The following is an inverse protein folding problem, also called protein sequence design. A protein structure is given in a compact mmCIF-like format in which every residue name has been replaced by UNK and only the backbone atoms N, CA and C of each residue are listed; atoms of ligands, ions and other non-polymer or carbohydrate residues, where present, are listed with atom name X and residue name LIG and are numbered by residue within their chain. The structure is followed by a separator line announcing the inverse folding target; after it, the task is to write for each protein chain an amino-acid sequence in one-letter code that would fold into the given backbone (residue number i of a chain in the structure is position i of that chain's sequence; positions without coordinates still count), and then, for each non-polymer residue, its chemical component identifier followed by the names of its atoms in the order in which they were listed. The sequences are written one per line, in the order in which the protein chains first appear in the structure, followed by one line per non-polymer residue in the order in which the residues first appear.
data_IF_234126360329
#
_entry.id   IF_234126360329
#
_cell.length_a   1.000
_cell.length_b   1.000
_cell.length_c   1.000
_cell.angle_alpha   90.00
_cell.angle_beta   90.00
_cell.angle_gamma   90.00
#
_symmetry.space_group_name_H-M   'P 1'
#
loop_
_entity.id
_entity.type
_entity.pdbx_description
1 polymer ?
#
# COMPACT_ATOMS: atom_id res chain seq x y z
N UNK A 1 -0.26 11.43 4.34
CA UNK A 1 0.23 10.41 2.67
C UNK A 1 1.83 10.98 2.46
N UNK A 2 2.66 10.21 2.65
CA UNK A 2 3.86 10.46 2.00
C UNK A 2 3.97 10.94 0.26
N UNK A 3 4.25 11.72 -0.11
CA UNK A 3 3.86 12.12 -1.54
C UNK A 3 3.98 11.51 -2.62
N UNK A 4 5.48 10.46 -2.44
CA UNK A 4 5.84 9.24 -3.26
C UNK A 4 4.67 8.41 -3.58
N UNK A 5 3.74 8.02 -2.33
CA UNK A 5 2.92 7.02 -2.46
C UNK A 5 1.52 7.70 -3.56
N UNK A 6 1.19 8.93 -3.12
CA UNK A 6 0.40 9.88 -3.94
C UNK A 6 0.60 9.82 -5.13
N UNK A 7 1.69 10.26 -5.34
CA UNK A 7 2.48 10.10 -7.39
C UNK A 7 2.11 8.97 -7.57
N UNK A 8 2.53 7.74 -6.94
CA UNK A 8 2.44 6.39 -7.44
C UNK A 8 1.09 6.03 -7.77
N UNK A 9 0.54 6.33 -6.67
CA UNK A 9 -1.32 6.10 -6.63
C UNK A 9 -1.89 6.95 -7.78
N UNK A 10 -1.24 7.89 -7.65
CA UNK A 10 -2.16 8.96 -9.34
C UNK A 10 -1.86 8.36 -10.44
N UNK A 11 -0.62 7.83 -10.68
CA UNK A 11 0.03 7.42 -12.05
C UNK A 11 -0.22 5.63 -12.61
N UNK A 12 -1.02 5.04 -11.72
CA UNK A 12 -1.47 3.33 -11.59
C UNK A 12 -2.99 3.20 -10.88
N UNK A 13 -3.55 3.80 -10.18
CA UNK A 13 -4.93 3.69 -9.93
C UNK A 13 -5.93 3.85 -11.48
N UNK A 14 -5.68 4.30 -12.02
CA UNK A 14 -6.68 4.55 -13.53
C UNK A 14 -7.19 3.40 -14.34
N UNK A 15 -6.20 1.88 -14.02
CA UNK A 15 -6.13 1.16 -14.43
C UNK A 15 -7.10 -0.42 -13.22
N UNK A 16 -7.37 0.71 -11.98
CA UNK A 16 -8.20 -0.49 -11.38
C UNK A 16 -10.01 -0.20 -11.34
N UNK A 17 -10.33 -1.38 -11.72
CA UNK A 17 -11.87 -0.83 -12.14
C UNK A 17 -12.40 -1.14 -10.47
N UNK A 18 -13.59 0.07 -10.24
CA UNK A 18 -14.00 0.25 -8.86
C UNK A 18 -15.46 -1.11 -8.89
N UNK A 19 -15.71 -1.35 -10.03
CA UNK A 19 -17.44 -1.85 -9.72
C UNK A 19 -16.74 -3.52 -10.66
N UNK A 20 -15.83 -4.36 -10.53
CA UNK A 20 -15.56 -5.21 -11.18
C UNK A 20 -15.24 -6.38 -10.35
N UNK A 21 -15.60 -7.37 -9.91
CA UNK A 21 -15.46 -8.56 -9.52
C UNK A 21 -14.53 -9.37 -9.70
N UNK A 22 -14.07 -9.41 -11.01
CA UNK A 22 -12.65 -10.02 -11.62
C UNK A 22 -11.33 -9.67 -11.65
N UNK A 23 -10.58 -9.61 -10.94
CA UNK A 23 -9.47 -8.95 -10.80
C UNK A 23 -8.33 -9.37 -12.05
N UNK A 24 -7.57 -8.60 -12.99
CA UNK A 24 -7.11 -8.80 -14.05
C UNK A 24 -5.78 -9.21 -13.14
N UNK A 25 -5.00 -9.91 -14.21
CA UNK A 25 -3.68 -10.05 -14.00
C UNK A 25 -2.65 -9.24 -14.34
N UNK A 26 -2.95 -7.92 -14.56
CA UNK A 26 -2.18 -6.29 -14.64
C UNK A 26 -2.17 -6.07 -13.06
N UNK A 27 -3.09 -6.46 -12.48
CA UNK A 27 -3.15 -5.41 -10.84
C UNK A 27 -1.84 -6.10 -10.38
N UNK A 28 -1.30 -7.75 -10.19
CA UNK A 28 -0.62 -8.28 -9.77
C UNK A 28 0.66 -7.96 -10.49
N UNK A 29 1.03 -7.16 -11.54
CA UNK A 29 2.31 -6.86 -12.35
C UNK A 29 2.20 -4.94 -11.73
N UNK A 30 1.07 -4.41 -11.14
CA UNK A 30 1.66 -3.02 -10.41
C UNK A 30 1.80 -3.10 -9.12
N UNK A 31 1.25 -4.48 -8.28
CA UNK A 31 1.23 -4.70 -6.80
C UNK A 31 3.38 -5.07 -7.05
N UNK A 32 3.65 -6.27 -7.86
CA UNK A 32 5.50 -6.12 -7.84
C UNK A 32 6.05 -5.17 -8.14
N UNK A 33 5.51 -4.27 -8.74
CA UNK A 33 6.07 -2.59 -8.98
C UNK A 33 6.18 -2.21 -7.94
N UNK A 34 4.98 -1.85 -7.04
CA UNK A 34 5.02 -1.38 -5.63
C UNK A 34 5.43 -2.37 -4.96
N UNK A 35 5.38 -2.91 -4.20
CA UNK A 35 6.21 -4.35 -3.52
C UNK A 35 7.81 -4.18 -3.65
N UNK A 36 8.09 -3.75 -4.99
CA UNK A 36 9.89 -3.85 -5.15
C UNK A 36 10.31 -2.35 -4.63
N UNK A 37 9.60 -1.15 -5.22
CA UNK A 37 9.77 -0.04 -4.37
C UNK A 37 10.19 0.49 -3.34
N UNK A 38 9.24 -0.77 -2.50
CA UNK A 38 9.05 -0.21 -0.77
C UNK A 38 10.02 -1.26 0.02
N UNK A 39 9.89 -2.54 -0.47
CA UNK A 39 10.56 -3.71 -0.17
C UNK A 39 12.40 -3.48 0.43
N UNK A 40 12.80 -2.89 -0.57
CA UNK A 40 14.15 -2.33 -0.80
C UNK A 40 14.55 -1.09 0.15
N UNK A 41 13.98 -0.47 0.62
CA UNK A 41 13.63 0.71 1.44
C UNK A 41 13.46 0.05 2.84
N UNK A 42 12.60 -0.38 3.21
CA UNK A 42 12.13 -0.89 4.52
C UNK A 42 13.13 -2.27 4.73
N UNK A 43 13.95 -2.81 3.41
CA UNK A 43 14.74 -4.23 3.99
C UNK A 43 16.05 -3.00 4.54
N UNK A 44 16.15 -2.17 4.17
CA UNK A 44 17.44 -1.22 4.23
C UNK A 44 17.38 -0.81 5.53
N UNK A 45 15.99 -0.30 5.79
CA UNK A 45 15.42 0.47 7.03
C UNK A 45 15.67 -0.42 8.53
N UNK A 46 14.98 -2.23 8.25
CA UNK A 46 15.32 -2.82 8.96
C UNK A 46 16.29 -3.25 9.27
N UNK A 47 17.25 -3.26 8.19
CA UNK A 47 18.63 -3.96 8.70
C UNK A 47 19.59 -2.89 9.24
N UNK A 48 19.47 -1.67 8.98
CA UNK A 48 19.75 -0.49 9.86
C UNK A 48 19.72 -0.57 11.14
N UNK A 49 18.28 -0.95 12.02
CA UNK A 49 17.87 -0.75 12.85
C UNK A 49 17.86 -2.38 14.03
N UNK A 50 18.43 -3.47 13.12
CA UNK A 50 18.77 -4.38 13.30
C UNK A 50 17.21 -5.86 13.81
N UNK A 51 16.05 -5.15 13.06
CA UNK A 51 14.57 -5.44 12.87
C UNK A 51 14.40 -6.46 12.06
N UNK A 52 13.59 -7.72 12.54
CA UNK A 52 13.50 -8.78 11.62
C UNK A 52 12.04 -8.51 10.94
N UNK A 53 11.78 -9.15 9.87
CA UNK A 53 10.59 -8.35 8.95
C UNK A 53 9.54 -8.94 9.85
N UNK A 54 9.74 -10.40 10.92
CA UNK A 54 8.55 -10.75 11.34
C UNK A 54 8.12 -9.69 12.21
N UNK A 55 9.13 -9.58 13.10
CA UNK A 55 9.17 -8.25 14.26
C UNK A 55 8.47 -7.02 14.10
N UNK A 56 9.13 -6.64 12.50
CA UNK A 56 7.99 -4.99 11.95
C UNK A 56 6.66 -5.35 11.29
N UNK A 57 6.25 -6.70 11.13
CA UNK A 57 5.16 -7.03 11.01
C UNK A 57 4.29 -7.16 12.32
N UNK A 58 4.92 -8.06 13.35
CA UNK A 58 3.69 -7.82 14.45
C UNK A 58 3.19 -6.36 15.20
N UNK A 59 4.82 -5.42 15.17
CA UNK A 59 4.54 -4.11 15.32
C UNK A 59 3.34 -3.62 14.69
N UNK A 60 3.66 -3.36 13.31
CA UNK A 60 2.48 -3.04 12.10
C UNK A 60 0.80 -2.80 13.06
N UNK A 61 0.94 -4.79 12.96
CA UNK A 61 -0.77 -4.77 13.40
C UNK A 61 -0.74 -4.71 14.67
N UNK A 62 0.25 -4.47 15.59
CA UNK A 62 -0.31 -3.91 16.42
C UNK A 62 -0.63 -2.40 16.72
N UNK A 63 0.05 -1.56 16.25
CA UNK A 63 0.13 -0.12 15.89
C UNK A 63 -1.32 -0.17 15.25
N UNK A 64 -1.74 -1.25 14.18
CA UNK A 64 -3.01 -0.89 13.27
C UNK A 64 -4.55 -1.01 13.79
N UNK A 65 -4.39 -1.69 15.03
CA UNK A 65 -5.34 -1.44 16.25
C UNK A 65 -5.47 -0.24 17.34
N UNK A 66 -4.11 0.47 17.17
CA UNK A 66 -4.45 1.33 17.99
C UNK A 66 -4.44 2.71 17.14
N UNK A 67 -5.52 3.34 17.60
CA UNK A 67 -6.34 4.95 16.91
C UNK A 67 -5.47 6.24 16.06
N UNK A 68 -3.91 5.95 16.55
CA UNK A 68 -3.11 7.24 16.50
C UNK A 68 -2.34 7.05 14.88
N UNK A 69 -2.09 5.81 14.51
CA UNK A 69 -1.83 6.35 13.40
C UNK A 69 -1.82 5.17 12.37
N UNK A 70 -3.41 5.04 11.66
CA UNK A 70 -3.91 3.85 10.61
C UNK A 70 -3.50 3.95 9.33
N UNK A 71 -3.24 4.99 8.68
CA UNK A 71 -2.82 5.15 7.27
C UNK A 71 -1.42 4.69 7.04
N UNK A 72 -0.44 4.82 7.93
CA UNK A 72 0.94 4.72 7.68
C UNK A 72 1.16 3.05 7.98
N UNK A 73 0.22 2.39 8.83
CA UNK A 73 -0.03 1.12 8.86
C UNK A 73 -0.68 0.26 8.11
N UNK A 74 -1.60 0.40 7.56
CA UNK A 74 -2.58 0.26 6.53
C UNK A 74 -0.92 0.14 5.17
N UNK A 75 -0.78 1.38 4.92
CA UNK A 75 0.21 1.37 3.82
C UNK A 75 1.75 0.23 3.98
N UNK A 76 2.35 0.21 5.17
CA UNK A 76 2.71 -0.76 5.35
C UNK A 76 2.41 -2.71 5.33
N UNK A 77 1.38 -2.63 5.89
CA UNK A 77 0.53 -3.95 5.28
C UNK A 77 0.44 -3.85 4.16
N UNK A 78 -0.48 -3.41 3.51
CA UNK A 78 -0.85 -3.09 2.21
C UNK A 78 0.65 -3.65 1.10
N UNK A 79 2.46 -3.56 1.63
CA UNK A 79 3.31 -4.39 1.08
C UNK A 79 3.38 -5.94 1.13
N UNK A 80 2.40 -6.81 2.53
CA UNK A 80 2.58 -7.88 2.93
C UNK A 80 1.54 -8.51 2.04
N UNK A 81 0.08 -7.32 1.81
CA UNK A 81 -0.99 -8.07 1.57
C UNK A 81 -1.73 -7.56 0.61
N UNK A 82 -1.52 -8.41 -0.78
CA UNK A 82 -2.40 -8.01 -1.84
C UNK A 82 -3.59 -7.18 -1.70
N UNK A 83 -4.78 -7.65 -0.27
CA UNK A 83 -6.32 -7.58 -0.40
C UNK A 83 -6.19 -5.84 -0.14
N UNK A 84 -5.29 -5.75 1.00
CA UNK A 84 -4.84 -4.71 1.47
C UNK A 84 -4.53 -3.50 0.56
N UNK A 85 -3.63 -3.84 -0.65
CA UNK A 85 -3.07 -2.90 -1.65
C UNK A 85 -4.54 -2.47 -2.49
N UNK A 86 -4.88 -3.87 -2.84
CA UNK A 86 -6.18 -3.64 -3.92
C UNK A 86 -7.35 -2.33 -3.03
N UNK A 87 -7.71 -2.49 -2.41
CA UNK A 87 -8.54 -1.76 -1.52
C UNK A 87 -7.78 -0.27 -1.07
N UNK A 88 -6.89 0.09 -1.10
CA UNK A 88 -5.87 1.03 -1.01
C UNK A 88 -6.06 2.10 -2.51
N UNK A 89 -5.66 1.21 -3.69
CA UNK A 89 -5.73 1.68 -4.88
C UNK A 89 -7.33 2.19 -5.51
N UNK A 90 -8.08 1.26 -4.73
CA UNK A 90 -9.61 1.48 -5.23
C UNK A 90 -9.85 3.28 -4.63
N UNK A 91 -9.66 3.59 -2.95
CA UNK A 91 -9.70 4.65 -2.19
C UNK A 91 -8.82 5.60 -2.74
N UNK A 92 -7.74 5.54 -3.69
CA UNK A 92 -7.36 6.39 -4.04
C UNK A 92 -8.05 6.96 -5.29
N UNK A 93 -8.28 6.09 -6.38
CA UNK A 93 -9.38 5.92 -7.58
C UNK A 93 -10.30 6.79 -6.99
N UNK A 94 -11.13 6.80 -6.15
CA UNK A 94 -12.49 6.98 -5.43
C UNK A 94 -12.03 8.96 -5.14
N UNK A 95 -11.00 8.69 -4.57
CA UNK A 95 -10.80 10.14 -3.86
C UNK A 95 -9.95 11.29 -5.23
N UNK A 96 -9.69 10.95 -5.98
CA UNK A 96 -9.17 11.52 -7.32
C UNK A 96 -10.83 11.66 -8.21
N UNK A 97 -11.83 10.76 -8.22
CA UNK A 97 -12.73 11.11 -8.35
C UNK A 97 -13.55 12.09 -8.14
N UNK A 98 -13.97 11.82 -6.99
CA UNK A 98 -14.26 13.30 -6.08
C UNK A 98 -13.90 13.99 -5.81
N UNK A 99 -12.39 14.36 -6.31
CA UNK A 99 -11.70 16.13 -6.62
C UNK A 99 -12.08 16.31 -7.68
N UNK A 100 -12.82 15.92 -9.00
CA UNK A 100 -13.06 16.30 -10.51
C UNK A 100 -14.32 16.86 -10.50
N UNK A 101 -14.73 16.91 -9.34
CA UNK A 101 -16.14 17.93 -8.97
C UNK A 101 -16.08 18.98 -8.41
#
# INVERSE_FOLDING_TARGET
MDDKVEEFGNKHCDIFEIDEEEQKLEYTNVYNKFVKLFESKVEELLKQKGVTPQEFYIECKRLSEEENDQEIVEFLLALSDYQVFYNMMKEIKLRKLGKQQ
#
